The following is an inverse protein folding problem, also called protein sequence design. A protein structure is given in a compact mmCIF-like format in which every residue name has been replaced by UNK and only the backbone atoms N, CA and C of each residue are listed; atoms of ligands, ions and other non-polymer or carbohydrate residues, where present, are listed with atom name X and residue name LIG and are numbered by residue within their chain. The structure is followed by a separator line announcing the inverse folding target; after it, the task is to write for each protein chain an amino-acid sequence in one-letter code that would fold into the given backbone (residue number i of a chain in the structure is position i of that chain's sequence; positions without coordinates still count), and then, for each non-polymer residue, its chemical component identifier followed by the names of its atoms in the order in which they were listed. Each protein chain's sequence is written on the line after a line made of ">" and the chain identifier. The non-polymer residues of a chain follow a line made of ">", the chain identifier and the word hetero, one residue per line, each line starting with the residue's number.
data_IF_509198599076
#
_entry.id   IF_509198599076
#
_cell.length_a   1.000
_cell.length_b   1.000
_cell.length_c   1.000
_cell.angle_alpha   90.00
_cell.angle_beta   90.00
_cell.angle_gamma   90.00
#
_symmetry.space_group_name_H-M   'P 1'
#
loop_
_entity.id
_entity.type
_entity.pdbx_description
1 polymer ?
#
# COMPACT_ATOMS: atom_id res chain seq x y z
N UNK A 1 -34.07 -16.74 19.68
CA UNK A 1 -33.80 -15.42 18.73
C UNK A 1 -33.49 -16.61 17.22
N UNK A 2 -34.05 -16.77 16.64
CA UNK A 2 -33.65 -17.92 15.50
C UNK A 2 -32.56 -17.08 15.08
N UNK A 3 -31.54 -17.72 14.86
CA UNK A 3 -29.83 -17.67 13.72
C UNK A 3 -30.69 -17.84 12.36
N UNK A 4 -30.97 -16.69 12.17
CA UNK A 4 -31.20 -17.17 10.51
C UNK A 4 -30.35 -17.01 9.60
N UNK A 5 -29.35 -18.52 9.51
CA UNK A 5 -28.52 -19.06 8.42
C UNK A 5 -28.25 -18.17 7.76
N UNK A 6 -27.46 -17.21 7.14
CA UNK A 6 -26.81 -16.27 6.08
C UNK A 6 -26.42 -16.76 5.06
N UNK A 7 -26.72 -16.88 4.02
CA UNK A 7 -26.66 -17.77 2.74
C UNK A 7 -25.73 -16.65 1.70
N UNK A 8 -24.82 -17.42 1.16
CA UNK A 8 -24.19 -16.55 0.20
C UNK A 8 -24.86 -17.39 -1.65
N UNK A 9 -24.82 -16.59 -2.30
CA UNK A 9 -25.14 -17.31 -3.63
C UNK A 9 -23.94 -16.94 -4.55
N UNK A 10 -23.55 -17.95 -5.45
CA UNK A 10 -22.74 -17.37 -6.48
C UNK A 10 -22.97 -16.54 -7.34
N UNK A 11 -22.23 -15.65 -8.44
CA UNK A 11 -22.57 -14.97 -9.28
C UNK A 11 -22.90 -15.21 -10.68
N UNK A 12 -23.06 -16.80 -10.66
CA UNK A 12 -23.88 -17.57 -11.80
C UNK A 12 -25.36 -18.29 -11.37
N UNK A 13 -25.54 -17.67 -10.03
CA UNK A 13 -26.95 -18.41 -9.23
C UNK A 13 -27.12 -19.87 -9.17
N UNK A 14 -26.29 -20.38 -9.60
CA UNK A 14 -25.96 -21.86 -9.47
C UNK A 14 -25.92 -22.64 -8.28
N UNK A 15 -25.03 -22.13 -7.40
CA UNK A 15 -24.67 -22.66 -5.61
C UNK A 15 -25.38 -21.74 -4.65
N UNK A 16 -26.01 -21.83 -3.79
CA UNK A 16 -25.47 -21.34 -2.52
C UNK A 16 -25.46 -22.37 -1.46
N UNK A 17 -24.46 -21.35 -0.99
CA UNK A 17 -23.46 -22.08 0.47
C UNK A 17 -23.91 -21.34 1.44
N UNK A 18 -23.60 -21.60 2.43
CA UNK A 18 -23.69 -20.69 4.08
C UNK A 18 -22.56 -20.01 4.16
N UNK A 19 -22.83 -19.09 5.26
CA UNK A 19 -21.72 -18.02 5.28
C UNK A 19 -20.65 -18.74 6.45
N UNK A 20 -20.82 -19.50 6.94
CA UNK A 20 -19.37 -20.22 7.59
C UNK A 20 -19.15 -20.98 6.75
N UNK A 21 -19.19 -21.62 5.57
CA UNK A 21 -19.02 -22.51 4.41
C UNK A 21 -18.12 -21.45 3.43
N UNK A 22 -18.72 -20.39 3.46
CA UNK A 22 -17.44 -19.06 2.45
C UNK A 22 -16.56 -18.45 3.40
N UNK A 23 -16.50 -18.42 4.83
CA UNK A 23 -15.70 -18.02 5.35
C UNK A 23 -14.21 -18.82 5.39
N UNK A 24 -14.90 -20.44 5.30
CA UNK A 24 -13.83 -21.61 5.37
C UNK A 24 -13.54 -21.51 4.25
N UNK A 25 -14.13 -21.24 2.89
CA UNK A 25 -13.31 -21.28 1.41
C UNK A 25 -12.19 -19.99 1.38
N UNK A 26 -12.41 -19.07 1.71
CA UNK A 26 -11.24 -17.50 1.50
C UNK A 26 -10.37 -17.96 2.24
N UNK A 27 -10.71 -18.51 3.76
CA UNK A 27 -9.86 -18.93 4.41
C UNK A 27 -8.51 -19.45 4.12
N UNK A 28 -9.25 -20.67 3.28
CA UNK A 28 -8.38 -21.78 2.89
C UNK A 28 -7.46 -20.96 1.12
N UNK A 29 -7.67 -19.79 0.99
CA UNK A 29 -7.43 -19.32 -0.23
C UNK A 29 -7.63 -20.16 -1.55
N UNK A 30 -8.59 -21.27 -1.52
CA UNK A 30 -9.13 -21.74 -2.91
C UNK A 30 -9.73 -20.75 -3.76
N UNK A 31 -9.40 -21.21 -5.09
CA UNK A 31 -9.76 -20.13 -6.23
C UNK A 31 -10.92 -20.30 -6.37
N UNK A 32 -12.25 -21.32 -5.50
CA UNK A 32 -13.30 -21.70 -5.46
C UNK A 32 -14.27 -20.32 -5.26
N UNK A 33 -13.89 -19.49 -4.22
CA UNK A 33 -13.72 -18.32 -3.75
C UNK A 33 -14.33 -16.82 -4.91
N UNK A 34 -13.58 -16.99 -5.81
CA UNK A 34 -13.97 -16.47 -7.10
C UNK A 34 -15.31 -16.34 -7.76
N UNK A 35 -16.06 -17.44 -7.45
CA UNK A 35 -17.39 -18.04 -7.76
C UNK A 35 -18.34 -16.88 -7.01
N UNK A 36 -17.96 -16.63 -6.00
CA UNK A 36 -18.41 -15.86 -5.20
C UNK A 36 -18.61 -14.47 -4.98
N UNK A 37 -17.28 -13.84 -5.68
CA UNK A 37 -17.18 -12.31 -5.43
C UNK A 37 -16.80 -11.77 -6.83
N UNK A 38 -17.62 -10.55 -7.37
CA UNK A 38 -17.45 -9.61 -8.46
C UNK A 38 -15.81 -8.99 -7.62
N UNK A 39 -14.61 -9.77 -8.31
CA UNK A 39 -13.37 -8.25 -8.24
C UNK A 39 -13.75 -7.26 -9.03
N UNK A 40 -14.86 -6.82 -10.18
CA UNK A 40 -14.82 -5.48 -10.93
C UNK A 40 -15.25 -4.85 -10.08
N UNK A 41 -16.08 -5.18 -9.19
CA UNK A 41 -16.58 -3.84 -8.26
C UNK A 41 -15.81 -3.49 -6.63
N UNK A 42 -14.62 -4.16 -6.51
CA UNK A 42 -13.27 -4.31 -5.81
C UNK A 42 -12.98 -2.92 -5.72
N UNK A 43 -13.04 -2.05 -5.37
CA UNK A 43 -12.70 -0.52 -5.21
C UNK A 43 -11.26 -0.68 -4.59
N UNK A 44 -9.99 -0.53 -5.02
CA UNK A 44 -8.75 -0.88 -4.60
C UNK A 44 -8.93 0.06 -3.21
N UNK A 45 -8.23 -0.16 -1.84
CA UNK A 45 -7.93 0.74 -1.11
C UNK A 45 -7.05 1.95 -1.46
N UNK A 46 -7.31 2.86 -0.75
CA UNK A 46 -6.74 4.20 -1.41
C UNK A 46 -7.78 5.47 -2.07
N UNK A 47 -8.83 4.73 -2.56
CA UNK A 47 -9.70 5.78 -3.08
C UNK A 47 -10.75 6.18 -2.90
N UNK A 48 -10.70 6.13 -1.43
CA UNK A 48 -11.62 7.70 -0.53
C UNK A 48 -11.24 9.02 -1.41
N UNK A 49 -11.87 9.95 -1.25
CA UNK A 49 -11.82 11.51 -0.91
C UNK A 49 -10.73 11.16 -0.23
N UNK A 50 -9.29 11.82 0.07
CA UNK A 50 -8.61 11.92 1.04
C UNK A 50 -7.76 11.15 1.80
N UNK A 51 -8.03 9.83 1.24
CA UNK A 51 -7.20 8.69 1.38
C UNK A 51 -5.98 8.51 0.76
N UNK A 52 -5.70 9.07 -0.32
CA UNK A 52 -4.10 9.13 -1.29
C UNK A 52 -3.45 9.85 -0.20
N UNK A 53 -2.21 9.57 -0.29
CA UNK A 53 -0.90 10.64 -0.14
C UNK A 53 -1.20 11.86 -0.97
N UNK A 54 -1.44 13.35 -0.10
CA UNK A 54 -1.40 14.70 -0.91
C UNK A 54 -0.07 14.30 -2.25
N UNK A 55 -0.47 14.50 -3.52
CA UNK A 55 0.80 15.52 -3.93
C UNK A 55 1.43 16.63 -2.95
N UNK A 56 2.30 16.11 -2.57
CA UNK A 56 3.77 17.47 -2.04
C UNK A 56 4.19 18.54 -3.52
N UNK A 57 3.87 19.52 -3.66
CA UNK A 57 4.86 20.03 -4.26
C UNK A 57 6.35 20.28 -4.11
N UNK A 58 7.13 19.06 -4.82
CA UNK A 58 8.52 19.22 -4.17
C UNK A 58 9.00 19.38 -5.63
N UNK A 59 9.77 20.15 -5.92
CA UNK A 59 11.15 20.85 -6.32
C UNK A 59 12.16 19.75 -6.53
N UNK A 60 12.31 19.30 -7.67
CA UNK A 60 13.35 17.94 -8.20
C UNK A 60 14.59 18.84 -8.43
N UNK A 61 15.16 18.42 -7.12
CA UNK A 61 16.67 19.33 -7.65
C UNK A 61 17.82 18.11 -7.66
N UNK A 62 18.92 18.17 -8.88
CA UNK A 62 19.35 17.17 -9.24
C UNK A 62 20.69 17.29 -8.95
N UNK A 63 21.91 17.08 -7.57
CA UNK A 63 22.93 17.29 -7.56
C UNK A 63 23.92 16.34 -7.67
N UNK A 64 24.71 16.23 -8.71
CA UNK A 64 25.75 15.77 -8.49
C UNK A 64 26.88 15.69 -8.10
N UNK A 65 26.96 14.26 -6.86
CA UNK A 65 27.86 14.51 -6.23
C UNK A 65 29.28 13.59 -6.70
N UNK A 66 30.59 14.48 -6.80
CA UNK A 66 31.77 13.36 -7.31
C UNK A 66 31.61 12.11 -6.45
N UNK A 67 32.13 11.17 -7.26
CA UNK A 67 32.01 9.98 -6.19
C UNK A 67 33.12 9.25 -4.84
N UNK A 68 34.20 10.14 -4.76
CA UNK A 68 35.14 10.39 -3.95
C UNK A 68 34.31 11.04 -2.66
N UNK A 69 33.54 11.64 -2.59
CA UNK A 69 32.45 12.55 -1.51
C UNK A 69 31.68 11.76 -0.96
N UNK A 70 31.01 10.58 -2.00
CA UNK A 70 29.69 9.89 -1.37
C UNK A 70 30.11 9.22 -0.06
N UNK A 71 31.43 8.81 -0.18
CA UNK A 71 31.56 7.66 1.38
C UNK A 71 31.75 8.62 2.48
N UNK A 72 32.04 10.21 2.23
CA UNK A 72 32.15 11.09 3.42
C UNK A 72 30.75 11.65 3.96
N UNK A 73 30.18 11.31 2.72
CA UNK A 73 28.79 12.63 2.83
C UNK A 73 28.04 11.48 3.93
N UNK A 74 27.91 10.19 3.58
CA UNK A 74 27.69 8.77 3.90
C UNK A 74 27.81 9.18 5.77
N UNK A 75 29.14 9.06 5.84
CA UNK A 75 29.57 8.86 7.42
C UNK A 75 28.90 10.08 7.82
N UNK A 76 29.42 11.39 7.73
CA UNK A 76 28.75 12.69 7.93
C UNK A 76 27.20 12.79 8.28
N UNK A 77 26.18 11.80 7.25
CA UNK A 77 24.63 11.64 7.63
C UNK A 77 24.58 10.73 8.40
N UNK A 78 25.47 9.48 8.56
CA UNK A 78 25.55 8.62 9.85
C UNK A 78 25.52 9.41 11.27
N UNK A 79 26.78 10.13 11.22
CA UNK A 79 27.23 10.67 12.42
C UNK A 79 26.32 11.27 13.00
N UNK A 80 25.43 12.39 11.93
CA UNK A 80 24.44 13.21 12.77
C UNK A 80 23.17 12.81 13.12
N UNK A 81 22.83 11.34 12.55
CA UNK A 81 21.40 10.84 12.74
C UNK A 81 20.54 11.20 11.34
N UNK A 82 20.93 11.78 10.51
CA UNK A 82 19.95 12.00 9.13
C UNK A 82 20.35 12.03 7.77
N UNK A 83 19.65 11.79 7.27
CA UNK A 83 19.62 11.19 5.61
C UNK A 83 20.69 12.56 4.94
N UNK A 84 21.45 11.39 4.06
CA UNK A 84 22.44 12.40 3.25
C UNK A 84 21.26 13.57 2.44
N UNK A 85 20.13 13.15 1.90
CA UNK A 85 19.36 14.28 1.24
C UNK A 85 19.19 15.43 2.02
N UNK A 86 18.64 15.41 3.78
CA UNK A 86 19.16 16.26 4.34
C UNK A 86 19.89 16.90 4.60
N UNK A 87 20.93 16.07 4.92
CA UNK A 87 22.37 17.49 4.99
C UNK A 87 22.82 18.25 3.88
N UNK A 88 22.47 17.64 2.23
CA UNK A 88 22.54 18.35 1.35
C UNK A 88 21.58 19.86 1.03
N UNK A 89 20.76 19.12 1.55
CA UNK A 89 19.70 20.41 2.00
C UNK A 89 20.14 22.09 3.01
N UNK A 90 20.43 21.56 3.98
CA UNK A 90 20.90 22.07 4.81
C UNK A 90 22.16 22.91 4.45
N UNK A 91 23.41 22.88 3.81
CA UNK A 91 24.50 23.19 3.01
C UNK A 91 23.70 24.29 2.14
N UNK A 92 22.71 23.53 1.16
CA UNK A 92 22.07 24.82 0.23
C UNK A 92 21.23 25.64 0.29
N UNK A 93 20.57 25.50 1.82
CA UNK A 93 19.94 26.67 2.69
C UNK A 93 20.55 27.45 2.96
N UNK A 94 22.35 27.28 3.31
CA UNK A 94 22.88 27.82 4.18
C UNK A 94 24.36 28.55 2.79
N UNK A 95 24.28 28.59 1.48
CA UNK A 95 24.69 29.14 0.93
C UNK A 95 23.95 30.70 0.20
#
# INVERSE_FOLDING_TARGET
>A
MNKTKSKVTSLDGKRTISVEEFDRIADSGSGEIDQFIDWTTGKRGGARPGAGRKAKPAARLEVMIRPELREKLRRKAKEKGVTQVQLVESVIERL
#
